data_IF_770860835432
#
_entry.id   IF_770860835432
#
_cell.length_a   1.000
_cell.length_b   1.000
_cell.length_c   1.000
_cell.angle_alpha   90.00
_cell.angle_beta   90.00
_cell.angle_gamma   90.00
#
_symmetry.space_group_name_H-M   'P 1'
#
loop_
_entity.id
_entity.type
_entity.pdbx_description
1 polymer ?
#
# COMPACT_ATOMS: atom_id res chain seq x y z
N UNK A 1 -0.67 12.80 -11.19
CA UNK A 1 -0.08 11.77 -12.11
C UNK A 1 -0.42 10.56 -12.18
N UNK A 2 -0.76 9.47 -12.54
CA UNK A 2 -0.25 8.28 -12.14
C UNK A 2 0.33 7.56 -12.87
N UNK A 3 1.33 6.88 -12.53
CA UNK A 3 2.14 6.11 -12.81
C UNK A 3 2.50 4.19 -12.11
N UNK A 4 1.42 3.96 -12.58
CA UNK A 4 1.26 2.47 -12.48
C UNK A 4 0.77 1.82 -11.14
N UNK A 5 0.07 2.86 -10.51
CA UNK A 5 -0.47 2.79 -8.74
C UNK A 5 0.46 3.48 -8.21
N UNK A 6 1.30 4.55 -8.26
CA UNK A 6 2.25 5.57 -7.62
C UNK A 6 1.27 6.66 -8.15
N UNK A 7 0.43 7.81 -7.43
CA UNK A 7 -0.59 9.00 -7.53
C UNK A 7 0.46 10.10 -6.76
N UNK A 8 0.43 11.19 -7.41
CA UNK A 8 1.05 12.35 -6.95
C UNK A 8 0.00 12.84 -7.35
N UNK A 9 -0.82 13.83 -6.02
CA UNK A 9 -2.13 15.03 -6.41
C UNK A 9 -1.68 16.32 -5.94
N UNK A 10 -1.68 17.11 -7.37
CA UNK A 10 -1.83 18.33 -6.48
C UNK A 10 -3.06 19.07 -6.40
N UNK A 11 -3.67 19.23 -5.09
CA UNK A 11 -4.83 20.13 -5.27
C UNK A 11 -5.26 21.17 -6.16
N UNK A 12 -6.19 21.17 -6.85
CA UNK A 12 -6.59 22.47 -7.73
C UNK A 12 -8.37 22.96 -7.33
N UNK A 13 -8.34 22.97 -6.24
CA UNK A 13 -9.77 22.89 -5.66
C UNK A 13 -10.10 22.46 -4.14
N UNK A 14 -11.19 22.80 -3.87
CA UNK A 14 -11.30 22.64 -2.17
C UNK A 14 -12.23 21.28 -1.59
N UNK A 15 -11.99 20.51 -2.87
CA UNK A 15 -12.24 18.83 -3.24
C UNK A 15 -11.57 17.99 -3.37
N UNK A 16 -11.43 16.62 -2.31
CA UNK A 16 -10.17 15.82 -2.30
C UNK A 16 -10.42 15.15 -3.43
N UNK A 17 -9.08 14.83 -4.05
CA UNK A 17 -8.95 13.52 -4.59
C UNK A 17 -9.33 12.15 -4.22
N UNK A 18 -10.22 11.35 -4.93
CA UNK A 18 -10.83 10.08 -4.10
C UNK A 18 -10.42 8.85 -5.08
N UNK A 19 -9.19 8.15 -4.21
CA UNK A 19 -8.84 6.82 -4.80
C UNK A 19 -8.80 5.37 -3.82
N UNK A 20 -8.98 4.88 -4.82
CA UNK A 20 -9.56 3.57 -4.44
C UNK A 20 -8.39 2.83 -4.00
N UNK A 21 -8.52 1.53 -3.35
CA UNK A 21 -7.43 0.75 -3.14
C UNK A 21 -7.86 -0.37 -3.55
N UNK A 22 -6.81 -0.95 -4.61
CA UNK A 22 -7.28 -2.34 -4.94
C UNK A 22 -7.15 -3.36 -4.08
N UNK A 23 -8.25 -4.41 -4.02
CA UNK A 23 -8.09 -5.33 -3.58
C UNK A 23 -6.81 -6.16 -4.16
N UNK A 24 -5.81 -6.70 -3.22
CA UNK A 24 -4.69 -7.94 -3.90
C UNK A 24 -5.73 -8.89 -4.26
N UNK A 25 -6.50 -9.36 -3.44
CA UNK A 25 -7.30 -11.06 -4.16
C UNK A 25 -8.34 -10.95 -5.32
N UNK A 26 -9.09 -9.76 -5.32
CA UNK A 26 -10.46 -9.30 -6.34
C UNK A 26 -9.49 -8.21 -7.14
N UNK A 27 -9.27 -8.41 -8.59
CA UNK A 27 -9.11 -7.24 -9.12
C UNK A 27 -9.99 -6.35 -9.50
N UNK A 28 -11.14 -6.49 -9.37
CA UNK A 28 -12.68 -5.58 -9.43
C UNK A 28 -12.83 -5.24 -8.16
N UNK A 29 -11.90 -5.77 -7.51
CA UNK A 29 -12.78 -5.34 -5.51
C UNK A 29 -11.70 -4.21 -5.33
N UNK A 30 -12.57 -3.48 -4.11
CA UNK A 30 -11.86 -2.33 -3.43
C UNK A 30 -11.86 -2.76 -1.43
N UNK A 31 -10.96 -2.12 -1.56
CA UNK A 31 -10.68 -2.34 -0.19
C UNK A 31 -10.67 -0.92 0.90
N UNK A 32 -11.33 -0.02 0.07
CA UNK A 32 -11.66 1.05 0.66
C UNK A 32 -11.26 2.04 -0.48
N UNK A 33 -11.43 3.79 0.06
CA UNK A 33 -11.26 4.90 -0.26
C UNK A 33 -10.07 5.92 0.33
N UNK A 34 -9.25 6.41 -0.01
CA UNK A 34 -8.14 7.51 0.28
C UNK A 34 -8.52 8.98 -0.11
N UNK A 35 -8.93 9.70 0.79
CA UNK A 35 -9.07 11.10 0.17
C UNK A 35 -7.76 11.57 0.20
N UNK A 36 -7.57 12.06 -0.88
CA UNK A 36 -6.23 12.87 -0.95
C UNK A 36 -6.38 14.30 -0.82
N UNK A 37 -5.35 15.65 -0.04
CA UNK A 37 -5.72 16.99 -0.25
C UNK A 37 -3.81 17.27 -0.48
N UNK A 38 -3.21 16.72 -1.25
CA UNK A 38 -2.24 17.55 -1.52
C UNK A 38 -1.01 16.70 -1.26
N UNK A 39 -1.57 15.83 -0.47
CA UNK A 39 -0.95 14.04 -0.46
C UNK A 39 -0.59 13.61 -1.79
N UNK A 40 0.32 12.29 -1.08
CA UNK A 40 0.53 11.60 -2.18
C UNK A 40 0.54 10.06 -2.01
N UNK A 41 -0.25 9.17 -3.17
CA UNK A 41 -0.39 7.63 -2.50
C UNK A 41 0.41 6.42 -3.31
N UNK A 42 0.80 5.75 -2.63
CA UNK A 42 1.48 4.56 -3.67
C UNK A 42 0.94 3.57 -3.08
N UNK A 43 1.10 2.22 -3.78
CA UNK A 43 0.90 1.13 -3.11
C UNK A 43 2.17 -0.25 -3.93
N UNK A 44 2.18 -1.19 -3.05
CA UNK A 44 3.04 -2.39 -3.19
C UNK A 44 2.25 -3.53 -3.41
N UNK A 45 2.39 -4.59 -4.30
CA UNK A 45 1.78 -5.82 -3.98
C UNK A 45 2.50 -6.81 -5.40
N UNK A 46 2.14 -8.19 -4.50
CA UNK A 46 2.67 -9.47 -5.42
C UNK A 46 1.72 -10.10 -6.90
N UNK A 47 0.64 -8.78 -6.69
CA UNK A 47 -0.28 -9.13 -7.55
C UNK A 47 0.00 -8.82 -9.29
N UNK A 48 1.12 -7.46 -9.15
CA UNK A 48 1.37 -6.54 -10.11
C UNK A 48 2.32 -6.82 -11.17
N UNK A 49 3.40 -7.69 -10.16
CA UNK A 49 4.65 -8.44 -11.26
C UNK A 49 5.45 -9.77 -10.45
N UNK A 50 4.63 -10.82 -11.06
CA UNK A 50 4.90 -12.16 -10.40
C UNK A 50 5.60 -13.46 -11.36
N UNK A 51 5.92 -14.21 -10.44
CA UNK A 51 6.90 -15.42 -11.79
C UNK A 51 5.84 -16.57 -11.03
N UNK A 52 5.18 -16.83 -10.27
CA UNK A 52 4.57 -18.05 -10.25
C UNK A 52 3.16 -17.83 -10.03
N UNK A 53 2.26 -19.12 -10.29
CA UNK A 53 0.80 -18.80 -10.56
C UNK A 53 0.28 -18.27 -8.85
N UNK A 54 0.79 -19.21 -7.52
CA UNK A 54 0.65 -18.37 -6.36
C UNK A 54 1.29 -17.02 -5.95
N UNK A 55 1.85 -16.85 -7.06
CA UNK A 55 2.76 -15.21 -6.60
C UNK A 55 3.78 -15.51 -5.35
N UNK A 56 3.81 -16.49 -5.30
CA UNK A 56 5.11 -16.91 -3.93
C UNK A 56 6.82 -15.78 -4.62
N UNK A 57 6.69 -15.80 -6.16
CA UNK A 57 7.95 -15.73 -6.92
C UNK A 57 7.02 -13.93 -7.38
N UNK A 58 7.92 -12.79 -7.05
CA UNK A 58 7.23 -11.77 -7.31
C UNK A 58 8.57 -10.70 -7.12
N UNK A 59 8.55 -9.08 -8.14
CA UNK A 59 9.58 -8.56 -8.42
C UNK A 59 10.24 -8.19 -6.72
N UNK A 60 9.38 -8.32 -5.99
CA UNK A 60 9.99 -7.33 -4.64
C UNK A 60 10.88 -8.57 -4.14
N UNK A 61 12.07 -7.92 -3.34
CA UNK A 61 12.89 -8.69 -2.95
C UNK A 61 13.28 -8.43 -1.85
N UNK A 62 13.30 -8.78 -0.27
CA UNK A 62 13.37 -8.71 0.98
C UNK A 62 14.99 -8.49 1.08
N UNK A 63 15.66 -7.80 1.01
CA UNK A 63 17.34 -7.69 0.95
C UNK A 63 17.63 -8.24 1.64
N UNK A 64 16.97 -8.99 2.97
CA UNK A 64 17.56 -9.77 4.52
C UNK A 64 17.79 -11.32 4.19
N UNK A 65 17.28 -11.67 2.95
CA UNK A 65 16.93 -13.03 2.36
C UNK A 65 17.27 -13.75 1.03
N UNK A 66 16.98 -12.34 0.33
CA UNK A 66 17.20 -12.42 -0.99
C UNK A 66 16.30 -12.98 -1.67
N UNK A 67 14.73 -12.70 -0.76
CA UNK A 67 13.42 -14.09 -1.36
C UNK A 67 12.74 -12.88 -1.74
N UNK A 68 11.97 -13.28 -2.53
CA UNK A 68 10.42 -12.03 -2.04
C UNK A 68 9.30 -12.34 -1.08
N UNK A 69 8.94 -11.66 -0.16
CA UNK A 69 8.31 -11.16 0.66
C UNK A 69 6.95 -12.47 0.94
N UNK A 70 6.94 -13.14 1.69
CA UNK A 70 6.02 -14.97 1.45
C UNK A 70 4.64 -13.74 2.55
N UNK A 71 4.53 -12.62 3.52
CA UNK A 71 3.43 -12.63 4.15
C UNK A 71 2.45 -11.67 3.93
N UNK A 72 2.81 -10.91 2.71
CA UNK A 72 2.38 -9.31 2.55
C UNK A 72 1.86 -9.72 0.54
N UNK A 73 -0.10 -9.31 0.27
CA UNK A 73 -0.48 -9.27 -0.80
C UNK A 73 -0.32 -8.41 -1.21
N UNK A 74 -0.59 -7.15 -0.66
CA UNK A 74 -0.54 -5.54 -0.98
C UNK A 74 -0.43 -4.72 0.02
N UNK A 75 0.39 -3.67 0.32
CA UNK A 75 0.29 -2.30 1.10
C UNK A 75 -0.21 -1.21 0.43
N UNK A 76 -0.54 0.19 0.97
CA UNK A 76 -0.80 1.02 0.38
C UNK A 76 -0.23 2.36 1.61
N UNK A 77 0.49 3.15 1.07
CA UNK A 77 0.53 4.36 1.95
C UNK A 77 0.50 5.86 1.27
N UNK A 78 -0.38 6.57 2.31
CA UNK A 78 -0.55 8.07 1.84
C UNK A 78 0.36 8.57 2.52
N UNK A 79 1.44 9.83 2.41
CA UNK A 79 2.37 10.19 2.67
C UNK A 79 2.35 11.79 2.25
N UNK A 80 2.82 13.02 2.23
CA UNK A 80 3.47 14.10 2.22
C UNK A 80 3.87 14.54 1.03
N UNK A 81 4.80 13.53 0.57
CA UNK A 81 5.12 13.30 -0.97
C UNK A 81 5.12 11.85 -1.65
N UNK A 82 5.32 11.74 -3.07
CA UNK A 82 5.10 10.47 -3.92
C UNK A 82 6.87 9.58 -3.05
N UNK A 83 8.04 10.44 -2.99
CA UNK A 83 8.78 9.56 -2.83
C UNK A 83 8.68 8.72 -1.73
N UNK A 84 8.17 9.44 -0.59
CA UNK A 84 8.01 9.03 0.65
C UNK A 84 7.12 7.95 0.80
N UNK A 85 5.72 8.20 -0.39
CA UNK A 85 4.77 6.86 -0.25
C UNK A 85 4.89 5.85 -0.80
N UNK A 86 5.95 5.84 -2.38
CA UNK A 86 6.52 4.24 -3.08
C UNK A 86 7.55 4.03 -2.19
N UNK A 87 8.86 4.73 -1.28
CA UNK A 87 9.50 4.10 -0.59
C UNK A 87 9.22 3.25 0.52
N UNK A 88 8.64 3.90 1.02
CA UNK A 88 7.61 3.03 2.23
C UNK A 88 6.53 1.78 2.34
N UNK A 89 5.57 1.91 0.97
CA UNK A 89 4.76 1.18 0.04
C UNK A 89 5.91 -0.27 0.22
N UNK A 90 6.97 -0.25 -0.36
CA UNK A 90 8.21 -0.68 -0.62
C UNK A 90 8.42 -1.61 0.90
N UNK A 91 8.76 -0.77 1.70
CA UNK A 91 9.48 -0.89 2.57
C UNK A 91 8.64 -1.60 3.69
N UNK A 92 7.51 -1.26 4.25
CA UNK A 92 6.33 -2.26 4.56
C UNK A 92 5.94 -3.01 3.88
N UNK A 93 5.82 -3.21 2.78
CA UNK A 93 5.53 -4.99 2.53
C UNK A 93 6.51 -6.20 2.41
N UNK A 94 7.95 -5.55 2.29
CA UNK A 94 8.81 -6.19 3.11
C UNK A 94 9.06 -6.67 4.46
N UNK A 95 8.52 -5.44 5.14
CA UNK A 95 8.90 -5.90 6.70
C UNK A 95 7.29 -6.51 7.21
N UNK A 96 6.40 -6.74 6.53
CA UNK A 96 5.11 -7.22 6.91
C UNK A 96 4.36 -6.44 8.34
N UNK A 97 2.93 -7.08 8.19
CA UNK A 97 1.72 -6.83 8.72
C UNK A 97 2.11 -5.88 9.97
N UNK A 98 2.92 -6.75 10.79
CA UNK A 98 2.84 -6.08 12.15
C UNK A 98 4.36 -5.14 12.41
N UNK A 99 5.23 -5.24 11.85
CA UNK A 99 6.27 -4.80 12.46
C UNK A 99 6.24 -2.78 10.86
N UNK A 100 5.73 -3.16 9.85
CA UNK A 100 5.21 -2.51 8.85
C UNK A 100 4.39 -1.51 9.18
N UNK A 101 3.20 -1.64 9.95
CA UNK A 101 2.11 -0.63 10.44
C UNK A 101 2.84 -0.17 11.77
N UNK A 102 3.60 -0.90 13.11
CA UNK A 102 4.24 0.32 13.93
C UNK A 102 5.18 0.62 13.12
N UNK A 103 6.12 0.86 12.25
CA UNK A 103 6.52 1.51 11.47
C UNK A 103 5.55 2.94 11.19
N UNK A 104 4.67 2.39 10.61
CA UNK A 104 4.33 4.07 9.86
C UNK A 104 3.33 4.70 11.04
N UNK A 105 2.79 3.70 12.41
CA UNK A 105 2.36 4.29 13.29
C UNK A 105 3.24 4.97 14.37
N UNK A 106 4.54 5.62 13.86
CA UNK A 106 5.74 6.49 14.58
C UNK A 106 6.28 6.90 13.34
N UNK A 107 5.43 7.32 12.14
CA UNK A 107 6.01 8.78 10.91
C UNK A 107 5.14 9.32 11.30
N UNK A 108 5.00 10.76 11.19
CA UNK A 108 4.17 11.99 11.08
C UNK A 108 3.77 12.25 9.60
N UNK A 109 2.20 12.12 9.62
CA UNK A 109 1.70 12.42 8.55
C UNK A 109 2.05 11.53 7.67
N UNK A 110 2.01 10.54 7.62
CA UNK A 110 2.16 8.50 7.18
C UNK A 110 1.28 8.22 7.42
N UNK A 111 0.42 7.14 6.57
CA UNK A 111 -0.45 6.31 7.45
C UNK A 111 -0.71 5.31 5.48
N UNK A 112 -0.95 4.06 6.47
CA UNK A 112 -1.30 3.20 5.46
C UNK A 112 -2.06 1.65 5.68
N UNK A 113 -1.89 0.92 5.08
CA UNK A 113 -2.46 -0.48 4.87
C UNK A 113 -1.55 -1.63 4.73
N UNK A 114 -1.89 -2.86 5.23
CA UNK A 114 -0.87 -3.97 4.86
C UNK A 114 -1.95 -5.16 4.60
N UNK A 115 -2.30 -5.88 3.69
CA UNK A 115 -3.01 -7.17 3.31
C UNK A 115 -1.93 -8.23 3.39
N UNK A 116 -2.69 -8.94 3.63
CA UNK A 116 -1.63 -10.18 3.90
C UNK A 116 -2.28 -11.16 2.82
N UNK A 117 -1.25 -11.97 2.36
CA UNK A 117 -1.53 -13.36 1.68
C UNK A 117 -2.91 -14.19 1.95
N UNK A 118 -3.23 -14.46 3.58
CA UNK A 118 -4.54 -14.44 4.13
C UNK A 118 -5.65 -13.71 4.13
N UNK A 119 -5.68 -12.40 3.46
CA UNK A 119 -6.68 -11.55 3.64
C UNK A 119 -6.89 -10.63 4.72
N UNK A 120 -6.29 -11.09 5.46
CA UNK A 120 -6.04 -10.00 6.97
C UNK A 120 -5.73 -8.43 6.20
N UNK A 121 -5.96 -7.85 7.25
CA UNK A 121 -6.28 -6.60 6.89
C UNK A 121 -5.56 -5.92 8.19
N UNK A 122 -4.36 -5.25 7.87
CA UNK A 122 -3.51 -4.12 8.62
C UNK A 122 -3.28 -2.87 9.12
N UNK A 123 -3.76 -2.02 9.16
CA UNK A 123 -3.64 -0.46 9.03
C UNK A 123 -3.28 0.22 10.35
N UNK A 124 -2.57 1.62 9.64
CA UNK A 124 -1.77 2.37 10.58
C UNK A 124 -3.18 3.02 11.29
N UNK A 125 -2.91 4.31 12.64
CA UNK A 125 -3.77 4.91 12.81
C UNK A 125 -4.09 5.79 12.13
N UNK A 126 -5.82 6.16 12.18
CA UNK A 126 -5.91 6.92 10.84
C UNK A 126 -5.92 6.89 9.41
N UNK A 127 -5.45 5.75 8.67
CA UNK A 127 -5.93 4.70 7.73
C UNK A 127 -7.04 4.33 7.41
N UNK A 128 -8.10 4.48 6.62
CA UNK A 128 -9.41 4.12 6.52
C UNK A 128 -9.08 2.39 6.31
N UNK A 129 -9.52 2.10 7.42
CA UNK A 129 -9.78 0.19 7.35
C UNK A 129 -11.38 -0.26 7.72
N UNK A 130 -11.96 0.35 7.35
CA UNK A 130 -13.62 0.02 7.21
C UNK A 130 -13.72 -1.24 6.05
N UNK A 131 -13.57 -1.99 6.80
CA UNK A 131 -14.31 -3.30 5.13
C UNK A 131 -15.60 -2.69 4.56
N UNK A 132 -15.66 -3.07 3.17
CA UNK A 132 -17.12 -2.46 2.51
C UNK A 132 -17.84 -3.44 2.74
N UNK A 133 -18.58 -3.46 3.65
CA UNK A 133 -19.44 -4.38 3.81
C UNK A 133 -20.60 -4.18 1.84
#
# INVERSE_FOLDING_TARGET
MDAGGDMATRATGDDPWQVAIQDPHDPRGSLGVVQLRGESFASSGDYMQYFTPDRRLNHTIDPRTGRSPQHSSGSSVRAPTAMDADALSTAVFVLGPRDGVALLDRLERIEGMIVTKTGELFASRGFPSDSVA
#
